data_IF_521591449811
#
_entry.id   IF_521591449811
#
_cell.length_a   1.000
_cell.length_b   1.000
_cell.length_c   1.000
_cell.angle_alpha   90.00
_cell.angle_beta   90.00
_cell.angle_gamma   90.00
#
_symmetry.space_group_name_H-M   'P 1'
#
loop_
_entity.id
_entity.type
_entity.pdbx_description
1 polymer ?
#
# COMPACT_ATOMS: atom_id res chain seq x y z
N UNK A 1 -20.81 -1.43 40.05
CA UNK A 1 -19.92 -0.21 40.59
C UNK A 1 -19.14 -0.34 39.75
N UNK A 2 -18.88 -0.02 37.97
CA UNK A 2 -17.68 0.29 37.71
C UNK A 2 -16.62 1.86 37.48
N UNK A 3 -15.59 1.79 37.24
CA UNK A 3 -14.45 2.49 37.14
C UNK A 3 -13.93 2.62 36.02
N UNK A 4 -14.56 3.30 34.80
CA UNK A 4 -13.87 3.67 33.75
C UNK A 4 -12.25 4.69 34.16
N UNK A 5 -11.71 3.96 33.59
CA UNK A 5 -10.25 4.95 33.95
C UNK A 5 -10.00 5.58 32.25
N UNK A 6 -9.84 7.09 32.56
CA UNK A 6 -10.00 8.22 31.40
C UNK A 6 -8.71 8.43 30.76
N UNK A 7 -8.68 8.07 29.45
CA UNK A 7 -7.65 8.65 28.49
C UNK A 7 -7.20 10.64 29.36
N UNK A 8 -5.76 10.60 29.10
CA UNK A 8 -5.25 11.57 29.26
C UNK A 8 -4.04 11.79 28.90
N UNK A 9 -3.50 11.76 28.03
CA UNK A 9 -2.49 12.15 27.74
C UNK A 9 -1.78 13.79 26.73
N UNK A 10 -1.72 14.86 27.35
CA UNK A 10 -1.51 16.14 27.14
C UNK A 10 -0.40 16.36 26.10
N UNK A 11 -0.21 16.98 24.64
CA UNK A 11 0.55 17.36 24.13
C UNK A 11 0.97 18.64 24.89
N UNK A 12 2.18 18.87 24.94
CA UNK A 12 3.31 19.97 25.44
C UNK A 12 4.20 20.27 24.11
N UNK A 13 3.81 20.53 22.94
CA UNK A 13 4.76 21.43 21.61
C UNK A 13 4.73 22.75 22.20
N UNK A 14 5.26 23.47 22.44
CA UNK A 14 5.27 24.79 22.45
C UNK A 14 6.21 25.16 21.37
N UNK A 15 5.24 26.39 20.98
CA UNK A 15 6.08 26.43 19.49
C UNK A 15 7.14 27.91 20.13
N UNK A 16 8.44 27.71 19.35
CA UNK A 16 9.11 29.38 19.67
C UNK A 16 9.76 29.64 18.44
N UNK A 17 9.21 30.27 17.42
CA UNK A 17 9.79 30.71 15.97
C UNK A 17 10.76 31.71 16.34
N UNK A 18 12.33 31.69 15.64
CA UNK A 18 13.27 32.54 15.53
C UNK A 18 13.45 32.49 13.95
N UNK A 19 13.00 33.40 13.50
CA UNK A 19 13.76 33.86 11.81
C UNK A 19 15.20 33.95 11.93
N UNK A 20 16.03 33.54 11.18
CA UNK A 20 17.42 34.20 10.74
C UNK A 20 17.64 34.09 9.59
N UNK A 21 17.69 34.38 8.38
CA UNK A 21 17.94 34.46 7.27
C UNK A 21 19.75 34.34 6.97
N UNK A 22 20.41 32.81 6.72
CA UNK A 22 21.72 33.40 5.53
C UNK A 22 21.46 32.50 4.73
N UNK A 23 22.17 32.55 3.45
CA UNK A 23 22.66 32.66 2.05
C UNK A 23 22.84 31.38 1.65
N UNK A 24 22.54 31.22 0.39
CA UNK A 24 23.13 30.07 -0.39
C UNK A 24 24.53 29.17 -0.62
N UNK A 25 24.44 27.84 -0.80
CA UNK A 25 25.35 27.36 -1.64
C UNK A 25 24.84 25.79 -2.23
N UNK A 26 24.64 25.74 -3.86
CA UNK A 26 25.62 24.59 -4.17
C UNK A 26 24.50 23.39 -5.02
N UNK A 27 23.70 23.14 -5.24
CA UNK A 27 22.89 22.01 -5.64
C UNK A 27 24.12 20.79 -6.53
N UNK A 28 24.22 19.74 -6.29
CA UNK A 28 24.70 18.81 -7.12
C UNK A 28 24.12 18.46 -7.97
N UNK A 29 24.03 18.03 -9.07
CA UNK A 29 23.55 17.27 -9.91
C UNK A 29 22.84 15.64 -9.41
N UNK A 30 21.65 15.57 -9.94
CA UNK A 30 21.14 13.91 -9.91
C UNK A 30 21.95 12.44 -10.20
N UNK A 31 21.78 11.69 -9.54
CA UNK A 31 22.39 10.68 -10.19
C UNK A 31 21.28 10.16 -10.95
N UNK A 32 21.85 9.82 -12.11
CA UNK A 32 20.91 8.95 -13.44
C UNK A 32 21.87 7.49 -13.03
N UNK A 33 21.06 6.67 -12.16
CA UNK A 33 21.79 5.00 -13.10
C UNK A 33 21.09 4.18 -12.14
N UNK A 34 20.16 3.26 -13.21
CA UNK A 34 20.03 1.82 -12.85
C UNK A 34 21.25 1.11 -12.61
N UNK A 35 21.20 0.10 -11.63
CA UNK A 35 22.31 -0.82 -11.26
C UNK A 35 22.23 -1.89 -12.03
N UNK A 36 22.76 -1.97 -13.03
CA UNK A 36 23.28 -2.90 -13.69
C UNK A 36 24.16 -3.89 -13.27
N UNK A 37 24.17 -5.03 -12.92
CA UNK A 37 25.54 -5.55 -12.43
C UNK A 37 26.08 -7.04 -13.48
N UNK A 38 27.45 -6.49 -13.52
CA UNK A 38 28.08 -7.71 -14.44
C UNK A 38 29.46 -7.17 -14.43
N UNK A 39 30.31 -8.18 -14.40
CA UNK A 39 32.44 -8.75 -13.65
C UNK A 39 33.06 -8.40 -15.19
N UNK A 40 34.11 -7.97 -15.28
CA UNK A 40 35.46 -9.01 -14.95
C UNK A 40 36.10 -8.16 -14.94
N UNK A 41 37.81 -8.44 -13.72
CA UNK A 41 39.08 -8.59 -14.65
C UNK A 41 39.99 -9.08 -12.96
N UNK A 42 40.77 -10.04 -12.98
CA UNK A 42 41.81 -10.72 -12.09
C UNK A 42 42.55 -9.91 -10.83
N UNK A 43 43.06 -10.80 -9.95
CA UNK A 43 44.30 -11.06 -9.22
C UNK A 43 44.24 -11.03 -8.18
N UNK A 44 44.65 -12.26 -7.72
CA UNK A 44 45.84 -12.63 -6.55
C UNK A 44 45.70 -12.11 -5.18
N UNK A 45 45.85 -12.62 -4.28
CA UNK A 45 47.15 -12.88 -2.83
C UNK A 45 46.53 -14.62 -1.90
N UNK A 46 46.66 -15.12 -1.96
CA UNK A 46 46.94 -16.02 -0.76
C UNK A 46 46.61 -15.15 0.62
N UNK A 47 46.25 -16.31 1.79
CA UNK A 47 46.96 -17.02 2.56
C UNK A 47 45.88 -17.42 3.43
N UNK A 48 46.26 -18.72 3.84
CA UNK A 48 46.12 -19.70 5.15
C UNK A 48 45.20 -19.44 6.27
N UNK A 49 44.80 -20.82 7.06
CA UNK A 49 44.60 -21.35 8.23
C UNK A 49 43.64 -20.44 8.82
N UNK A 50 42.73 -21.21 9.19
CA UNK A 50 42.24 -22.36 10.41
C UNK A 50 41.06 -23.18 10.66
N UNK A 51 41.18 -24.68 10.63
CA UNK A 51 40.75 -25.63 10.78
C UNK A 51 40.17 -25.41 12.37
N UNK A 52 39.28 -25.77 12.80
CA UNK A 52 39.20 -26.59 14.05
C UNK A 52 37.92 -26.56 14.89
N UNK A 53 37.31 -28.12 14.86
CA UNK A 53 36.77 -28.79 15.54
C UNK A 53 35.01 -28.47 16.52
N UNK A 54 34.19 -29.57 15.07
CA UNK A 54 33.26 -30.76 16.39
C UNK A 54 32.61 -30.01 17.74
N UNK A 55 31.58 -30.88 17.83
CA UNK A 55 31.04 -31.52 18.50
C UNK A 55 29.66 -31.53 18.60
N UNK A 56 28.67 -32.38 17.94
CA UNK A 56 27.94 -33.55 18.01
C UNK A 56 27.30 -33.37 19.62
N UNK A 57 25.70 -33.57 18.84
CA UNK A 57 24.83 -34.58 20.17
C UNK A 57 23.66 -34.93 19.61
N UNK A 58 24.03 -36.18 19.18
CA UNK A 58 22.28 -37.08 18.74
C UNK A 58 21.93 -37.55 20.19
N UNK A 59 20.22 -37.35 19.95
CA UNK A 59 19.62 -38.07 20.84
C UNK A 59 18.43 -38.39 20.57
N UNK A 60 17.60 -39.18 19.28
CA UNK A 60 16.45 -40.27 19.69
C UNK A 60 15.51 -40.87 21.20
N UNK A 61 14.26 -40.72 20.62
CA UNK A 61 13.65 -41.67 20.97
C UNK A 61 12.27 -41.49 21.10
N UNK A 62 11.36 -42.00 20.22
CA UNK A 62 10.19 -42.39 20.87
C UNK A 62 8.62 -41.84 20.90
N UNK A 63 7.71 -41.78 19.65
CA UNK A 63 6.63 -42.49 19.80
C UNK A 63 5.69 -42.90 20.72
N UNK A 64 4.20 -42.61 20.09
CA UNK A 64 3.12 -43.34 20.78
C UNK A 64 1.68 -42.93 21.82
N UNK A 65 0.75 -42.59 21.53
CA UNK A 65 -0.50 -43.25 21.19
C UNK A 65 -1.45 -42.56 21.48
N UNK A 66 -2.67 -41.99 20.25
CA UNK A 66 -3.68 -42.62 20.00
C UNK A 66 -4.95 -42.61 20.99
N UNK A 67 -6.51 -42.65 20.49
CA UNK A 67 -7.11 -42.58 20.96
C UNK A 67 -8.16 -41.42 21.88
N UNK A 68 -9.75 -40.77 21.98
CA UNK A 68 -10.79 -41.17 20.63
C UNK A 68 -11.83 -40.30 21.57
N UNK A 69 -13.25 -40.53 20.87
CA UNK A 69 -14.47 -40.57 21.15
C UNK A 69 -15.19 -39.56 21.93
N UNK A 70 -16.00 -39.10 22.34
CA UNK A 70 -17.53 -39.11 20.98
C UNK A 70 -18.48 -38.07 21.29
N UNK A 71 -19.78 -38.07 20.91
CA UNK A 71 -20.91 -38.01 21.22
C UNK A 71 -21.70 -36.26 21.05
N UNK A 72 -22.35 -36.07 19.91
CA UNK A 72 -23.62 -35.84 19.42
C UNK A 72 -24.80 -35.49 20.48
N UNK A 73 -25.43 -34.19 20.02
CA UNK A 73 -27.22 -34.34 19.90
C UNK A 73 -27.50 -32.86 19.62
N UNK A 74 -27.96 -32.59 18.28
CA UNK A 74 -29.38 -32.26 17.64
C UNK A 74 -30.26 -31.69 17.99
N UNK A 75 -30.77 -30.85 17.11
CA UNK A 75 -32.84 -30.99 17.00
C UNK A 75 -32.91 -29.69 16.06
N UNK A 76 -33.40 -30.05 14.94
CA UNK A 76 -34.47 -29.45 13.94
C UNK A 76 -35.54 -28.73 14.23
N UNK A 77 -35.96 -27.86 13.06
CA UNK A 77 -37.39 -27.20 12.29
C UNK A 77 -37.28 -25.93 11.66
N UNK A 78 -37.15 -25.99 10.62
CA UNK A 78 -38.28 -26.16 9.45
C UNK A 78 -39.58 -25.15 9.22
N UNK A 79 -40.06 -24.61 8.48
CA UNK A 79 -41.25 -23.81 8.39
C UNK A 79 -41.35 -22.30 8.05
N UNK A 80 -42.18 -21.67 7.05
CA UNK A 80 -42.70 -22.30 5.44
C UNK A 80 -43.26 -20.98 4.74
N UNK A 81 -43.12 -20.97 3.56
CA UNK A 81 -43.91 -20.18 2.77
C UNK A 81 -44.61 -18.75 2.42
N UNK A 82 -44.27 -17.92 1.80
CA UNK A 82 -45.10 -17.28 -0.04
C UNK A 82 -46.26 -16.65 0.63
N UNK A 83 -46.08 -15.13 -0.27
CA UNK A 83 -47.03 -15.27 -1.37
C UNK A 83 -46.53 -13.73 -2.29
N UNK A 84 -47.03 -14.38 -3.83
CA UNK A 84 -47.48 -12.95 -4.59
C UNK A 84 -48.58 -12.19 -4.51
N UNK A 85 -48.33 -10.38 -5.38
CA UNK A 85 -49.03 -10.33 -6.44
C UNK A 85 -48.65 -9.32 -7.29
N UNK A 86 -48.75 -9.84 -8.18
CA UNK A 86 -48.97 -8.85 -9.79
C UNK A 86 -50.53 -7.85 -9.60
N UNK A 87 -50.47 -6.50 -10.06
CA UNK A 87 -51.61 -5.99 -11.70
C UNK A 87 -51.12 -4.98 -11.85
N UNK A 88 -51.36 -5.04 -13.24
CA UNK A 88 -51.27 -4.14 -14.43
C UNK A 88 -52.50 -3.34 -14.54
N UNK A 89 -52.36 -2.47 -14.78
CA UNK A 89 -52.94 -1.65 -16.30
C UNK A 89 -52.87 -0.31 -16.79
N UNK A 90 -52.57 0.21 -18.12
CA UNK A 90 -53.40 0.96 -18.97
C UNK A 90 -53.53 2.59 -18.46
N UNK A 91 -52.53 3.23 -19.60
CA UNK A 91 -52.96 3.84 -20.84
C UNK A 91 -53.00 5.47 -20.69
N UNK A 92 -52.35 6.09 -21.71
CA UNK A 92 -52.88 7.05 -22.91
C UNK A 92 -52.65 8.39 -22.30
N UNK A 93 -52.57 9.65 -22.65
CA UNK A 93 -51.60 9.63 -23.81
C UNK A 93 -51.57 11.81 -23.82
N UNK A 94 -50.27 12.44 -23.76
CA UNK A 94 -50.52 13.54 -24.74
C UNK A 94 -48.85 14.32 -24.66
N UNK A 95 -47.97 14.26 -25.84
CA UNK A 95 -47.02 15.22 -25.66
C UNK A 95 -47.14 16.67 -25.17
N UNK A 96 -46.05 17.46 -25.24
CA UNK A 96 -45.17 18.53 -25.29
C UNK A 96 -44.21 18.85 -25.10
N UNK A 97 -43.37 19.07 -25.44
CA UNK A 97 -42.00 18.85 -25.04
C UNK A 97 -41.43 20.29 -24.78
N UNK A 98 -40.31 20.38 -23.28
CA UNK A 98 -39.58 21.50 -23.48
C UNK A 98 -38.04 20.99 -22.23
N UNK A 99 -36.99 21.20 -23.16
CA UNK A 99 -36.07 20.42 -22.56
C UNK A 99 -35.22 20.41 -21.14
N UNK A 100 -35.37 18.81 -20.85
CA UNK A 100 -34.36 18.49 -19.69
C UNK A 100 -32.78 18.77 -20.14
N UNK A 101 -31.71 19.35 -20.06
CA UNK A 101 -30.45 18.97 -19.74
C UNK A 101 -30.27 18.54 -18.21
N UNK A 102 -30.50 17.74 -17.74
CA UNK A 102 -30.36 17.40 -16.23
C UNK A 102 -29.10 16.72 -16.52
N UNK A 103 -28.12 16.41 -16.57
CA UNK A 103 -26.83 15.91 -15.92
C UNK A 103 -26.48 14.88 -14.92
N UNK A 104 -27.42 14.09 -15.34
CA UNK A 104 -27.39 12.37 -14.14
C UNK A 104 -26.12 12.29 -14.04
N UNK A 105 -25.48 12.11 -13.44
CA UNK A 105 -24.18 11.50 -12.95
C UNK A 105 -24.26 9.99 -12.60
N UNK A 106 -24.25 9.63 -13.94
CA UNK A 106 -23.67 8.23 -14.28
C UNK A 106 -22.68 7.68 -13.01
N UNK A 107 -23.12 7.01 -12.31
CA UNK A 107 -21.62 6.20 -11.67
C UNK A 107 -21.12 5.18 -12.57
N UNK A 108 -19.55 5.60 -13.00
CA UNK A 108 -19.20 4.60 -13.59
C UNK A 108 -19.60 2.83 -13.99
N UNK A 109 -20.22 2.51 -14.06
CA UNK A 109 -20.04 1.20 -14.49
C UNK A 109 -18.92 0.58 -14.66
N UNK A 110 -18.19 0.38 -14.21
CA UNK A 110 -16.87 -0.35 -14.30
C UNK A 110 -18.05 -1.92 -14.77
N UNK A 111 -17.62 -2.04 -16.04
CA UNK A 111 -18.45 -3.15 -16.63
C UNK A 111 -16.75 -4.20 -17.42
N UNK A 112 -16.26 -4.58 -16.49
CA UNK A 112 -15.02 -5.49 -17.18
C UNK A 112 -15.82 -6.64 -16.33
N UNK A 113 -16.69 -7.39 -17.32
CA UNK A 113 -17.04 -8.58 -17.05
C UNK A 113 -16.68 -9.53 -17.77
N UNK A 114 -14.92 -10.17 -16.76
CA UNK A 114 -13.82 -10.70 -17.38
C UNK A 114 -14.67 -11.96 -17.59
N UNK A 115 -14.82 -12.69 -19.07
CA UNK A 115 -15.08 -13.77 -19.62
C UNK A 115 -14.73 -14.97 -18.69
N UNK A 116 -15.10 -15.15 -17.75
CA UNK A 116 -14.98 -16.07 -16.81
C UNK A 116 -15.57 -17.64 -17.57
N UNK A 117 -14.52 -18.41 -17.05
CA UNK A 117 -15.73 -20.20 -17.95
C UNK A 117 -16.69 -20.43 -17.15
N UNK A 118 -17.47 -21.09 -18.18
CA UNK A 118 -18.97 -21.41 -16.90
C UNK A 118 -18.22 -22.61 -16.05
N UNK A 119 -19.10 -22.34 -14.72
CA UNK A 119 -19.19 -23.13 -13.44
C UNK A 119 -18.20 -22.59 -12.84
N UNK A 120 -16.90 -21.76 -13.46
CA UNK A 120 -15.79 -21.14 -12.51
C UNK A 120 -16.02 -19.47 -11.67
N UNK A 121 -15.42 -19.22 -10.75
CA UNK A 121 -15.63 -17.88 -10.52
C UNK A 121 -13.93 -17.33 -10.14
N UNK A 122 -14.50 -16.18 -10.25
CA UNK A 122 -12.87 -15.04 -10.18
C UNK A 122 -12.37 -15.39 -8.65
N UNK A 123 -11.41 -15.85 -8.51
CA UNK A 123 -10.29 -16.36 -7.67
C UNK A 123 -10.44 -15.15 -6.59
N UNK A 124 -10.19 -14.78 -5.51
CA UNK A 124 -9.83 -14.39 -4.41
C UNK A 124 -8.63 -14.20 -4.36
N UNK A 125 -7.53 -13.23 -3.76
CA UNK A 125 -6.53 -12.96 -3.14
C UNK A 125 -6.65 -14.00 -2.02
N UNK A 126 -7.56 -14.46 -1.10
CA UNK A 126 -7.81 -15.35 -0.20
C UNK A 126 -7.54 -16.95 -0.80
N UNK A 127 -7.71 -17.20 -2.29
CA UNK A 127 -7.86 -18.37 -2.60
C UNK A 127 -6.28 -19.01 -3.36
N UNK A 128 -5.73 -17.73 -3.35
CA UNK A 128 -4.22 -18.53 -3.46
C UNK A 128 -3.66 -18.58 -2.24
N UNK A 129 -2.62 -19.58 -2.64
CA UNK A 129 -1.28 -19.99 -1.69
C UNK A 129 -0.46 -18.80 -2.21
N UNK A 130 0.19 -18.72 -0.61
CA UNK A 130 1.24 -17.79 -0.29
C UNK A 130 2.24 -17.93 -1.29
N UNK A 131 2.73 -18.93 -2.11
CA UNK A 131 3.47 -19.35 -3.00
C UNK A 131 2.94 -19.99 -4.13
N UNK A 132 2.74 -19.65 -5.63
CA UNK A 132 2.64 -20.14 -6.40
C UNK A 132 3.48 -20.27 -7.28
N UNK A 133 3.82 -21.33 -8.32
CA UNK A 133 4.81 -21.88 -9.15
C UNK A 133 3.71 -21.79 -10.43
N UNK A 134 3.96 -20.56 -11.44
CA UNK A 134 3.60 -19.91 -12.98
C UNK A 134 4.13 -20.64 -13.69
N UNK A 135 4.00 -20.90 -15.48
CA UNK A 135 4.96 -20.75 -16.43
C UNK A 135 4.56 -19.28 -16.85
N UNK A 136 5.05 -18.58 -17.43
CA UNK A 136 4.97 -17.67 -18.24
C UNK A 136 6.07 -17.32 -18.95
N UNK A 137 5.18 -17.10 -19.94
CA UNK A 137 6.53 -16.82 -21.55
C UNK A 137 7.64 -17.65 -21.62
N UNK A 138 7.26 -19.39 -21.44
CA UNK A 138 8.15 -20.02 -21.44
C UNK A 138 8.85 -20.29 -20.45
N UNK A 139 8.69 -19.54 -18.78
CA UNK A 139 9.89 -19.15 -18.21
C UNK A 139 8.88 -19.80 -16.75
N UNK A 140 9.88 -20.44 -15.89
CA UNK A 140 9.03 -20.47 -14.66
C UNK A 140 9.41 -19.33 -13.94
N UNK A 141 8.20 -19.16 -13.41
CA UNK A 141 8.28 -18.15 -12.18
C UNK A 141 7.59 -18.42 -10.82
N UNK A 142 7.79 -17.50 -10.30
CA UNK A 142 6.74 -17.66 -8.67
C UNK A 142 6.04 -16.68 -8.99
N UNK A 143 5.17 -16.61 -8.50
CA UNK A 143 3.78 -15.20 -7.62
C UNK A 143 3.80 -15.72 -5.84
N UNK A 144 4.29 -14.43 -4.86
CA UNK A 144 4.23 -14.95 -4.11
C UNK A 144 3.50 -13.50 -3.73
N UNK A 145 2.57 -13.97 -2.43
CA UNK A 145 1.29 -13.53 -2.17
C UNK A 145 1.34 -12.96 -0.82
N UNK A 146 2.01 -12.97 -0.18
CA UNK A 146 3.08 -12.42 1.11
C UNK A 146 1.72 -12.67 2.14
N UNK A 147 1.30 -11.53 3.05
CA UNK A 147 0.73 -11.40 3.85
C UNK A 147 -0.80 -11.46 3.52
N UNK A 148 -1.15 -11.34 2.50
CA UNK A 148 -2.43 -11.46 1.32
C UNK A 148 -2.93 -9.74 1.46
N UNK A 149 -1.80 -9.28 1.68
CA UNK A 149 -2.54 -7.67 1.84
C UNK A 149 -2.54 -6.79 0.45
N UNK A 150 -2.29 -7.68 -0.79
CA UNK A 150 -2.56 -6.58 -1.94
C UNK A 150 -1.48 -6.47 -2.57
N UNK A 151 -0.06 -6.51 -1.73
CA UNK A 151 1.17 -6.73 -2.43
C UNK A 151 1.90 -8.01 -3.18
N UNK A 152 2.03 -8.33 -3.98
CA UNK A 152 2.28 -9.43 -4.98
C UNK A 152 3.65 -9.12 -5.56
N UNK A 153 4.28 -10.03 -5.31
CA UNK A 153 5.46 -10.43 -5.85
C UNK A 153 5.99 -11.48 -7.39
N UNK A 154 6.29 -11.00 -8.48
CA UNK A 154 6.41 -11.98 -9.42
C UNK A 154 7.97 -12.07 -9.26
N UNK A 155 8.68 -13.45 -9.27
CA UNK A 155 10.15 -13.43 -9.28
C UNK A 155 10.94 -14.98 -10.51
N UNK A 156 12.08 -14.73 -10.47
CA UNK A 156 12.66 -15.54 -11.13
C UNK A 156 13.58 -15.91 -9.96
N UNK A 157 14.23 -16.52 -9.54
CA UNK A 157 14.55 -16.86 -8.14
C UNK A 157 16.17 -16.53 -8.47
N UNK A 158 16.64 -15.75 -7.48
CA UNK A 158 17.99 -14.61 -7.23
C UNK A 158 18.06 -14.07 -8.64
N UNK A 159 17.24 -13.77 -9.64
CA UNK A 159 16.97 -13.31 -10.58
C UNK A 159 16.29 -11.51 -10.97
N UNK A 160 15.07 -11.82 -10.70
CA UNK A 160 14.15 -11.40 -11.02
C UNK A 160 12.87 -10.66 -9.25
N UNK A 161 12.82 -9.68 -9.42
CA UNK A 161 11.58 -8.93 -8.61
C UNK A 161 10.95 -7.99 -9.11
N UNK A 162 9.71 -8.53 -9.64
CA UNK A 162 8.58 -7.43 -9.69
C UNK A 162 7.60 -7.08 -9.02
N UNK A 163 7.40 -5.71 -8.59
CA UNK A 163 6.34 -6.11 -7.13
C UNK A 163 5.26 -5.29 -7.83
N UNK A 164 3.80 -5.21 -7.52
CA UNK A 164 2.69 -4.55 -7.75
C UNK A 164 1.57 -4.50 -6.06
N UNK A 165 1.55 -3.57 -6.18
CA UNK A 165 0.02 -3.80 -5.66
C UNK A 165 -1.19 -3.68 -6.18
N UNK A 166 -2.08 -4.34 -5.86
CA UNK A 166 -3.21 -4.89 -6.56
C UNK A 166 -4.42 -4.73 -5.12
N UNK A 167 -5.78 -4.66 -5.93
CA UNK A 167 -7.32 -4.67 -5.16
C UNK A 167 -7.74 -6.20 -5.54
N UNK A 168 -6.38 -7.13 -6.15
CA UNK A 168 -7.07 -8.11 -6.93
C UNK A 168 -8.65 -8.23 -7.65
N UNK A 169 -9.41 -7.21 -8.07
CA UNK A 169 -10.34 -7.02 -8.63
C UNK A 169 -10.59 -7.95 -9.89
N UNK A 170 -11.52 -8.67 -9.84
CA UNK A 170 -12.15 -9.62 -10.50
C UNK A 170 -10.68 -10.89 -10.86
N UNK A 171 -9.80 -11.30 -9.45
CA UNK A 171 -8.85 -12.32 -9.33
C UNK A 171 -7.59 -12.13 -10.20
N UNK A 172 -7.37 -10.59 -11.05
CA UNK A 172 -6.66 -10.18 -11.57
C UNK A 172 -5.23 -9.77 -11.31
N UNK A 173 -4.39 -9.87 -11.90
CA UNK A 173 -3.01 -9.35 -11.02
C UNK A 173 -2.34 -8.46 -12.46
N UNK A 174 -2.15 -7.27 -12.34
CA UNK A 174 -2.01 -6.43 -13.62
C UNK A 174 -0.09 -5.74 -12.91
N UNK A 175 0.72 -6.02 -14.35
CA UNK A 175 2.08 -5.88 -14.25
C UNK A 175 2.27 -4.53 -15.38
N UNK A 176 2.69 -3.34 -15.36
CA UNK A 176 2.91 -2.34 -16.04
C UNK A 176 4.21 -1.95 -16.10
N UNK A 177 4.86 -1.67 -16.69
CA UNK A 177 6.35 -0.97 -16.62
C UNK A 177 6.37 0.33 -15.63
N UNK A 178 5.23 1.43 -15.61
CA UNK A 178 5.74 2.18 -15.16
C UNK A 178 4.96 2.20 -13.53
N UNK A 179 4.41 0.98 -13.31
CA UNK A 179 3.40 0.85 -12.34
C UNK A 179 4.11 -0.30 -11.44
N UNK A 180 5.46 -0.50 -11.77
CA UNK A 180 5.83 -1.82 -10.78
C UNK A 180 7.20 -1.44 -10.12
N UNK A 181 7.56 -2.11 -9.20
CA UNK A 181 8.96 -2.02 -8.54
C UNK A 181 9.72 -3.11 -9.04
N UNK A 182 11.14 -2.76 -9.04
CA UNK A 182 11.69 -3.85 -10.03
C UNK A 182 12.92 -3.68 -9.69
N UNK A 183 13.83 -5.22 -8.89
CA UNK A 183 14.88 -5.32 -9.09
C UNK A 183 15.38 -6.98 -9.96
N UNK A 184 16.44 -6.61 -10.59
CA UNK A 184 16.95 -8.05 -11.64
C UNK A 184 18.18 -7.53 -12.04
N UNK A 185 18.38 -9.27 -12.26
CA UNK A 185 19.78 -9.27 -13.08
C UNK A 185 19.70 -9.07 -14.95
N UNK A 186 20.41 -9.53 -15.59
CA UNK A 186 20.51 -8.85 -17.25
C UNK A 186 20.25 -10.33 -17.93
N UNK A 187 19.76 -11.44 -17.37
CA UNK A 187 19.34 -12.95 -18.11
C UNK A 187 18.65 -13.12 -19.06
N UNK A 188 18.75 -14.15 -19.61
CA UNK A 188 17.58 -14.11 -21.07
C UNK A 188 16.38 -14.48 -20.35
N UNK A 189 16.30 -15.25 -19.55
CA UNK A 189 14.55 -15.52 -18.81
C UNK A 189 14.03 -14.08 -18.48
N UNK A 190 14.76 -13.50 -17.65
CA UNK A 190 14.56 -12.16 -17.31
C UNK A 190 13.80 -11.17 -18.53
N UNK A 191 15.01 -10.99 -19.28
CA UNK A 191 14.83 -10.39 -20.91
C UNK A 191 13.32 -10.50 -21.43
N UNK A 192 12.93 -12.18 -21.18
CA UNK A 192 11.51 -12.10 -21.85
C UNK A 192 10.86 -11.74 -21.27
N UNK A 193 10.36 -11.74 -19.45
CA UNK A 193 9.71 -10.86 -18.96
C UNK A 193 9.26 -9.90 -18.73
N UNK A 194 10.91 -9.14 -18.94
CA UNK A 194 10.70 -7.43 -19.56
C UNK A 194 10.24 -6.88 -20.55
N UNK A 195 10.44 -7.79 -21.57
CA UNK A 195 9.85 -7.47 -22.62
C UNK A 195 8.31 -7.31 -22.86
N UNK A 196 8.07 -8.18 -22.35
CA UNK A 196 6.44 -8.32 -22.19
C UNK A 196 5.99 -7.29 -21.33
N UNK A 197 6.44 -7.24 -20.08
CA UNK A 197 6.03 -5.46 -18.84
C UNK A 197 6.20 -4.20 -19.98
N UNK A 198 7.54 -4.01 -21.33
CA UNK A 198 7.20 -3.22 -21.91
C UNK A 198 6.15 -2.89 -23.34
N UNK A 199 5.32 -4.13 -23.04
CA UNK A 199 4.30 -3.45 -23.95
C UNK A 199 3.47 -2.75 -23.28
N UNK A 200 2.57 -2.18 -24.25
CA UNK A 200 1.93 -0.46 -23.95
C UNK A 200 1.05 -0.98 -22.73
N UNK A 201 0.26 -2.48 -22.23
CA UNK A 201 -0.53 -2.42 -21.12
C UNK A 201 0.09 -3.80 -20.45
N UNK A 202 1.23 -3.61 -20.52
CA UNK A 202 2.15 -4.88 -19.78
C UNK A 202 1.67 -6.34 -19.97
N UNK A 203 1.60 -6.93 -19.00
CA UNK A 203 0.68 -8.18 -18.98
C UNK A 203 0.07 -8.17 -17.63
N UNK A 204 -1.14 -8.93 -17.74
CA UNK A 204 -2.29 -9.80 -17.06
C UNK A 204 -1.99 -11.03 -16.75
N UNK A 205 -2.22 -11.44 -15.80
CA UNK A 205 -2.64 -12.72 -14.65
C UNK A 205 -3.93 -12.46 -14.21
N UNK A 206 -4.79 -13.49 -15.29
CA UNK A 206 -6.00 -13.94 -14.43
C UNK A 206 -6.41 -14.96 -13.84
N UNK A 207 -6.89 -15.50 -12.76
CA UNK A 207 -6.80 -16.52 -11.90
C UNK A 207 -8.22 -16.64 -11.32
N UNK A 208 -8.65 -17.61 -11.83
CA UNK A 208 -10.05 -18.17 -11.19
C UNK A 208 -10.27 -19.57 -10.31
N UNK A 209 -10.91 -19.80 -9.86
CA UNK A 209 -11.20 -21.23 -9.07
C UNK A 209 -12.19 -21.97 -9.87
N UNK A 210 -12.08 -23.14 -10.07
CA UNK A 210 -12.87 -24.09 -11.15
C UNK A 210 -14.22 -24.75 -10.42
N UNK A 211 -14.71 -25.21 -11.13
CA UNK A 211 -15.74 -26.40 -10.46
C UNK A 211 -15.76 -27.29 -9.07
N UNK A 212 -14.18 -27.68 -9.43
CA UNK A 212 -13.22 -28.46 -8.32
C UNK A 212 -12.54 -27.64 -7.14
N UNK A 213 -12.95 -26.41 -7.32
CA UNK A 213 -11.79 -25.90 -6.02
C UNK A 213 -10.75 -25.26 -6.36
N UNK A 214 -10.22 -25.86 -7.90
CA UNK A 214 -8.41 -25.62 -8.25
C UNK A 214 -8.16 -24.53 -8.59
N UNK A 215 -7.04 -23.99 -8.13
CA UNK A 215 -6.79 -22.32 -8.64
C UNK A 215 -6.12 -22.52 -10.04
N UNK A 216 -6.88 -21.89 -10.98
CA UNK A 216 -6.33 -21.73 -12.51
C UNK A 216 -6.25 -20.39 -12.99
N UNK A 217 -4.91 -20.24 -13.77
CA UNK A 217 -4.43 -18.66 -14.09
C UNK A 217 -4.01 -18.88 -15.47
N UNK A 218 -4.61 -17.69 -16.37
CA UNK A 218 -4.44 -17.39 -17.74
C UNK A 218 -3.60 -15.76 -18.02
N UNK A 219 -2.77 -15.92 -19.03
CA UNK A 219 -2.11 -14.76 -19.12
C UNK A 219 -3.15 -13.85 -20.19
N UNK A 220 -2.83 -12.40 -20.22
CA UNK A 220 -3.07 -11.50 -21.33
C UNK A 220 -4.59 -12.02 -21.97
N UNK A 221 -5.42 -12.32 -21.00
CA UNK A 221 -6.79 -12.88 -21.15
C UNK A 221 -7.31 -14.03 -21.78
N UNK A 222 -6.10 -14.95 -22.29
CA UNK A 222 -6.21 -16.32 -23.07
C UNK A 222 -7.02 -16.76 -22.45
N UNK A 223 -7.90 -18.09 -23.07
CA UNK A 223 -8.59 -19.00 -22.44
C UNK A 223 -8.39 -19.89 -22.20
N UNK A 224 -7.01 -20.67 -22.57
CA UNK A 224 -6.29 -21.80 -21.65
C UNK A 224 -6.13 -21.28 -20.38
N UNK A 225 -6.43 -22.25 -19.54
CA UNK A 225 -6.49 -22.03 -17.71
C UNK A 225 -5.61 -22.61 -17.80
N UNK A 226 -4.09 -22.95 -16.87
CA UNK A 226 -3.00 -23.63 -16.38
C UNK A 226 -3.48 -23.33 -15.24
N UNK A 227 -3.01 -24.87 -14.30
CA UNK A 227 -2.94 -24.70 -12.98
C UNK A 227 -1.78 -24.07 -12.21
N UNK A 228 -2.60 -23.39 -10.89
CA UNK A 228 -1.61 -22.41 -10.00
C UNK A 228 -0.98 -23.50 -9.23
N UNK A 229 0.56 -24.10 -9.57
CA UNK A 229 0.94 -25.03 -8.24
C UNK A 229 1.67 -24.61 -7.39
N UNK A 230 1.49 -24.62 -6.13
CA UNK A 230 1.85 -24.74 -4.88
C UNK A 230 3.35 -24.80 -4.95
N UNK A 231 3.81 -23.68 -4.41
CA UNK A 231 5.50 -23.33 -4.66
C UNK A 231 5.81 -23.82 -2.80
N UNK A 232 6.48 -24.49 -2.65
CA UNK A 232 7.35 -24.67 -1.15
C UNK A 232 8.87 -23.88 -1.21
N UNK A 233 8.79 -22.93 -0.28
CA UNK A 233 9.81 -21.66 -0.48
C UNK A 233 10.34 -21.32 1.03
N UNK A 234 11.82 -21.90 1.05
CA UNK A 234 12.53 -21.55 2.59
C UNK A 234 12.82 -20.36 2.99
N UNK A 235 12.39 -20.01 3.98
CA UNK A 235 12.87 -18.87 4.71
C UNK A 235 13.89 -18.77 5.51
N UNK A 236 14.80 -17.55 5.60
CA UNK A 236 15.98 -17.21 5.83
C UNK A 236 15.94 -17.37 7.61
N UNK A 237 16.80 -18.22 8.15
CA UNK A 237 17.03 -18.28 9.71
C UNK A 237 17.08 -16.94 10.40
N UNK A 238 16.18 -16.41 11.65
CA UNK A 238 17.06 -15.18 11.92
C UNK A 238 15.84 -14.05 11.38
N UNK A 239 15.57 -14.02 10.68
CA UNK A 239 15.01 -13.27 9.69
C UNK A 239 13.46 -13.23 10.22
N UNK A 240 12.33 -12.01 10.08
CA UNK A 240 11.24 -12.17 10.04
C UNK A 240 10.65 -12.47 8.37
N UNK A 241 9.30 -13.36 8.46
CA UNK A 241 9.08 -14.44 7.72
C UNK A 241 7.71 -13.84 6.86
N UNK A 242 6.72 -12.96 7.67
CA UNK A 242 5.40 -12.33 7.66
C UNK A 242 4.99 -11.11 7.96
N UNK A 243 4.37 -10.49 7.29
CA UNK A 243 4.41 -8.80 7.35
C UNK A 243 3.65 -8.51 9.07
N UNK A 244 2.40 -9.42 9.45
CA UNK A 244 2.13 -9.37 10.72
C UNK A 244 3.26 -9.20 11.99
N UNK A 245 4.67 -9.63 11.75
CA UNK A 245 5.31 -9.60 12.53
C UNK A 245 6.08 -8.58 12.71
N UNK A 246 5.57 -7.91 11.84
CA UNK A 246 6.53 -6.22 12.18
C UNK A 246 5.35 -4.99 12.04
N UNK A 247 3.97 -5.54 11.63
CA UNK A 247 3.07 -4.74 11.53
C UNK A 247 2.91 -3.94 13.33
N UNK A 248 2.12 -2.73 13.21
CA UNK A 248 2.27 -1.23 14.28
C UNK A 248 3.74 -1.57 14.77
N UNK A 249 5.03 -1.82 14.29
CA UNK A 249 6.09 -1.23 14.78
C UNK A 249 6.56 -0.04 14.47
N UNK A 250 7.89 0.54 15.02
CA UNK A 250 8.22 1.61 14.69
C UNK A 250 9.68 1.59 14.85
N UNK A 251 10.15 1.13 13.92
CA UNK A 251 11.80 0.53 14.29
C UNK A 251 12.71 2.19 13.64
N UNK A 252 13.38 2.60 14.99
CA UNK A 252 14.40 4.50 14.51
C UNK A 252 15.74 3.38 14.51
N UNK A 253 16.26 3.87 13.49
CA UNK A 253 17.33 3.01 13.06
C UNK A 253 18.54 4.37 13.25
N UNK A 254 19.69 4.60 13.63
CA UNK A 254 20.19 5.55 13.72
C UNK A 254 21.56 5.09 13.24
N UNK A 255 22.54 6.00 12.55
CA UNK A 255 23.69 5.93 11.67
C UNK A 255 23.96 7.13 11.70
N UNK A 256 25.37 7.65 12.76
CA UNK A 256 25.76 8.30 12.75
C UNK A 256 24.61 10.00 13.09
N UNK A 257 24.76 10.99 12.45
CA UNK A 257 24.02 12.30 12.70
C UNK A 257 22.23 11.98 11.99
N UNK A 258 22.23 10.83 11.29
CA UNK A 258 21.27 10.49 10.66
C UNK A 258 20.16 9.78 11.49
N UNK A 259 18.76 9.60 11.24
CA UNK A 259 17.75 8.72 12.02
C UNK A 259 16.81 8.16 10.39
N UNK A 260 16.95 7.07 10.49
CA UNK A 260 15.94 6.72 9.82
C UNK A 260 14.68 5.53 10.36
N UNK A 261 13.79 6.56 10.24
CA UNK A 261 12.81 5.88 11.13
C UNK A 261 11.59 5.38 9.95
N UNK A 262 11.68 3.72 10.72
CA UNK A 262 10.26 2.89 9.72
C UNK A 262 9.66 3.08 10.46
N UNK A 263 7.90 3.44 10.25
CA UNK A 263 6.87 2.57 10.27
C UNK A 263 5.81 2.27 9.84
N UNK A 264 5.79 0.71 10.49
CA UNK A 264 5.00 -0.09 9.74
C UNK A 264 3.61 -0.39 10.36
N UNK A 265 2.58 0.13 9.40
CA UNK A 265 1.30 -0.10 9.95
C UNK A 265 0.58 -1.83 9.55
N UNK A 266 -0.25 -1.84 8.97
CA UNK A 266 -1.16 -2.81 8.70
C UNK A 266 -0.35 -3.47 7.24
N UNK A 267 -0.75 -2.88 6.02
CA UNK A 267 -0.01 -2.60 4.32
C UNK A 267 0.44 -2.05 3.81
N UNK A 268 0.86 -1.02 4.81
CA UNK A 268 1.47 0.27 4.65
C UNK A 268 2.75 0.82 5.45
N UNK A 269 3.29 1.49 4.73
CA UNK A 269 4.13 2.21 5.83
C UNK A 269 4.60 3.58 5.36
N UNK A 270 5.24 4.00 6.48
CA UNK A 270 6.08 5.30 6.45
C UNK A 270 7.69 5.03 6.37
N UNK A 271 8.45 5.77 5.71
CA UNK A 271 9.98 6.04 5.97
C UNK A 271 10.09 7.14 6.22
N UNK A 272 11.11 7.66 7.66
CA UNK A 272 11.32 9.28 7.39
C UNK A 272 12.78 9.02 7.94
N UNK A 273 13.38 9.87 7.03
CA UNK A 273 15.25 10.36 7.28
C UNK A 273 15.45 12.07 8.00
N UNK A 274 15.49 11.73 8.93
CA UNK A 274 15.56 12.96 9.73
C UNK A 274 17.57 13.55 9.35
N UNK A 275 17.46 14.77 9.82
CA UNK A 275 19.06 14.73 10.54
C UNK A 275 18.76 16.05 11.52
N UNK A 276 19.35 15.61 12.53
CA UNK A 276 18.85 16.04 13.90
C UNK A 276 17.47 16.34 14.17
N UNK A 277 17.17 17.10 14.63
CA UNK A 277 15.17 16.99 15.01
C UNK A 277 14.54 17.19 13.62
N UNK A 278 14.79 17.63 12.61
CA UNK A 278 14.21 17.69 11.22
C UNK A 278 14.29 16.72 10.24
N UNK A 279 12.87 16.16 9.68
CA UNK A 279 12.63 15.50 8.69
C UNK A 279 13.20 16.00 7.67
N UNK A 280 14.32 15.30 6.50
CA UNK A 280 14.80 15.59 5.67
C UNK A 280 14.09 15.17 3.94
N UNK A 281 13.78 14.03 4.55
CA UNK A 281 12.84 13.33 3.15
C UNK A 281 12.07 12.10 3.89
N UNK A 282 11.09 12.27 3.24
CA UNK A 282 10.14 10.82 3.87
C UNK A 282 9.14 10.01 2.41
N UNK A 283 9.07 8.59 2.72
CA UNK A 283 8.45 7.95 1.60
C UNK A 283 7.22 7.04 2.32
N UNK A 284 6.32 7.15 1.97
CA UNK A 284 5.18 6.41 2.16
C UNK A 284 4.66 5.06 0.51
N UNK A 285 4.14 3.97 1.39
CA UNK A 285 3.60 3.29 0.33
C UNK A 285 3.58 2.13 0.66
N UNK A 286 2.70 0.74 -0.05
CA UNK A 286 2.63 -0.58 0.68
C UNK A 286 3.68 -1.85 0.80
N UNK A 287 4.15 -2.41 1.82
CA UNK A 287 5.19 -3.58 1.87
C UNK A 287 4.55 -4.44 2.07
N UNK A 288 5.10 -5.75 2.03
CA UNK A 288 5.15 -6.94 2.71
C UNK A 288 6.24 -7.57 2.62
N UNK A 289 6.38 -8.96 3.35
CA UNK A 289 7.45 -9.67 3.71
C UNK A 289 7.01 -10.66 3.12
N UNK A 290 8.30 -11.10 2.25
CA UNK A 290 8.14 -12.44 0.60
C UNK A 290 9.63 -13.25 1.04
N UNK A 291 9.47 -14.72 1.42
CA UNK A 291 10.79 -15.24 2.03
C UNK A 291 11.94 -14.40 2.54
N UNK A 292 10.86 -14.32 3.85
CA UNK A 292 12.40 -13.30 4.36
C UNK A 292 12.81 -11.66 4.29
N UNK A 293 12.58 -11.40 2.22
CA UNK A 293 12.69 -9.79 2.11
C UNK A 293 11.29 -9.26 2.32
N UNK A 294 12.16 -7.89 2.95
CA UNK A 294 11.11 -7.20 2.95
C UNK A 294 11.02 -6.28 1.97
N UNK A 295 10.05 -6.16 1.11
CA UNK A 295 9.33 -5.45 0.04
C UNK A 295 8.77 -4.24 -0.10
N UNK A 296 9.30 -3.39 -0.20
CA UNK A 296 8.52 -1.89 -0.23
C UNK A 296 8.74 -1.45 -1.52
N UNK A 297 7.17 -0.88 -2.06
CA UNK A 297 6.54 -0.09 -2.68
C UNK A 297 6.26 0.92 -2.73
N UNK A 298 7.18 2.56 -3.22
CA UNK A 298 6.82 3.45 -2.62
C UNK A 298 5.53 3.93 -3.98
N UNK A 299 4.73 4.83 -2.86
CA UNK A 299 3.19 5.46 -3.05
C UNK A 299 3.33 7.37 -3.11
N UNK A 300 3.88 7.37 -2.51
CA UNK A 300 3.83 8.50 -1.88
C UNK A 300 5.38 9.22 -1.52
N UNK A 301 5.99 10.12 -1.38
CA UNK A 301 6.97 10.84 -1.43
C UNK A 301 7.56 12.39 -1.63
N UNK A 302 8.41 13.05 -0.61
CA UNK A 302 8.53 14.13 -1.47
C UNK A 302 9.93 14.47 -1.82
N UNK A 303 10.87 13.33 -2.01
CA UNK A 303 12.08 13.34 -3.15
C UNK A 303 12.29 12.46 -3.81
N UNK A 304 12.85 12.70 -5.06
CA UNK A 304 12.95 10.98 -5.85
C UNK A 304 13.44 9.85 -5.03
N UNK A 305 12.67 8.90 -5.24
CA UNK A 305 12.92 7.26 -4.77
C UNK A 305 13.24 6.49 -5.87
N UNK A 306 13.53 5.07 -5.22
CA UNK A 306 13.52 4.16 -6.12
C UNK A 306 11.95 3.58 -6.36
N UNK A 307 11.51 2.74 -7.27
CA UNK A 307 10.32 1.82 -8.10
C UNK A 307 10.26 0.67 -6.51
N UNK A 308 11.14 0.49 -5.73
CA UNK A 308 11.47 -0.42 -4.89
C UNK A 308 12.25 -0.41 -3.77
N UNK A 309 12.27 -0.76 -2.75
CA UNK A 309 13.55 -1.17 -1.85
C UNK A 309 13.09 -2.51 -1.56
N UNK A 310 13.94 -3.33 -1.20
CA UNK A 310 14.32 -4.36 -0.67
C UNK A 310 15.38 -4.67 0.78
N UNK A 311 14.54 -5.13 1.48
CA UNK A 311 15.51 -5.48 3.11
C UNK A 311 14.94 -6.76 3.64
N UNK A 312 16.01 -6.86 4.41
CA UNK A 312 15.55 -7.89 5.64
C UNK A 312 15.26 -7.37 7.01
N UNK A 313 14.44 -7.77 7.65
CA UNK A 313 14.40 -7.38 9.32
C UNK A 313 14.74 -8.43 9.48
N UNK A 314 15.56 -8.43 10.70
CA UNK A 314 16.34 -9.38 11.85
C UNK A 314 15.03 -9.21 13.05
N UNK A 315 15.14 -11.05 13.32
CA UNK A 315 14.89 -11.26 14.44
C UNK A 315 14.99 -10.22 15.92
N UNK A 316 16.69 -9.86 15.68
CA UNK A 316 17.23 -9.00 16.86
C UNK A 316 16.92 -7.31 16.14
N UNK A 317 15.55 -7.20 16.06
CA UNK A 317 15.55 -5.61 15.73
C UNK A 317 16.73 -4.88 14.98
N UNK A 318 17.11 -5.48 14.16
CA UNK A 318 17.61 -5.04 12.90
C UNK A 318 17.68 -4.91 11.38
N UNK A 319 17.25 -4.01 10.33
CA UNK A 319 16.86 -3.36 9.04
C UNK A 319 18.44 -3.80 8.59
N UNK A 320 18.62 -4.80 7.45
CA UNK A 320 19.64 -4.81 6.62
C UNK A 320 19.08 -4.55 4.99
N UNK A 321 20.09 -4.10 4.27
CA UNK A 321 19.78 -3.67 3.06
C UNK A 321 20.76 -4.48 2.25
N UNK A 322 20.95 -5.15 1.08
CA UNK A 322 22.26 -5.24 0.14
C UNK A 322 21.81 -4.65 -0.82
N UNK A 323 23.12 -4.34 -1.47
CA UNK A 323 23.55 -3.92 -3.23
C UNK A 323 23.94 -5.05 -4.15
N UNK A 324 24.05 -6.35 -3.04
CA UNK A 324 24.56 -7.18 -4.26
C UNK A 324 26.21 -7.73 -3.96
N UNK A 325 26.98 -6.04 -3.77
CA UNK A 325 28.32 -6.58 -2.93
C UNK A 325 28.35 -6.36 -1.61
N UNK A 326 27.69 -5.77 -1.10
CA UNK A 326 27.84 -5.17 0.48
C UNK A 326 26.53 -4.91 1.24
N UNK A 327 26.30 -5.26 2.40
CA UNK A 327 25.05 -5.99 3.39
C UNK A 327 25.65 -4.88 4.73
N UNK A 328 24.55 -3.56 4.04
CA UNK A 328 24.77 -2.57 5.58
C UNK A 328 23.79 -2.99 6.41
N UNK A 329 24.23 -3.02 7.72
CA UNK A 329 22.50 -3.44 8.53
C UNK A 329 22.89 -2.44 9.59
N UNK A 330 21.46 -1.93 9.86
CA UNK A 330 21.36 -0.92 11.06
C UNK A 330 20.58 -1.70 11.97
N UNK A 331 21.19 -1.28 13.34
CA UNK A 331 20.41 -1.56 14.73
C UNK A 331 19.43 -0.45 14.97
N UNK A 332 18.43 -1.12 15.22
CA UNK A 332 17.11 -0.16 15.36
C UNK A 332 16.22 -0.39 16.82
N UNK A 333 16.33 0.77 17.42
CA UNK A 333 15.44 0.58 18.78
C UNK A 333 13.76 0.38 18.03
N UNK A 334 13.38 -0.83 18.58
CA UNK A 334 11.99 -1.23 18.43
C UNK A 334 10.86 -0.39 19.12
N UNK A 335 9.75 0.01 18.79
CA UNK A 335 8.84 0.69 19.65
C UNK A 335 7.43 0.24 18.85
N UNK A 336 6.48 -0.63 19.90
CA UNK A 336 5.24 -0.66 19.46
C UNK A 336 4.21 0.35 19.47
N UNK A 337 3.63 0.01 18.90
CA UNK A 337 2.63 1.22 18.63
C UNK A 337 1.03 1.10 18.29
N UNK A 338 0.56 1.70 19.28
CA UNK A 338 -0.98 1.72 19.64
C UNK A 338 -1.49 2.48 19.57
N UNK A 339 -2.30 2.38 17.84
CA UNK A 339 -2.68 3.45 17.04
C UNK A 339 -4.02 2.81 16.70
N UNK A 340 -5.16 3.75 17.03
CA UNK A 340 -6.48 3.80 16.10
C UNK A 340 -6.25 4.30 14.86
N UNK A 341 -6.82 3.14 14.52
CA UNK A 341 -6.74 3.12 12.63
C UNK A 341 -8.27 3.79 11.64
N UNK A 342 -7.60 5.00 11.22
CA UNK A 342 -8.45 5.55 10.33
C UNK A 342 -9.11 5.18 9.25
N UNK A 343 -10.87 4.99 9.05
CA UNK A 343 -11.28 4.45 7.59
C UNK A 343 -11.22 5.77 6.71
N UNK A 344 -10.50 5.11 5.94
CA UNK A 344 -10.42 6.04 4.38
C UNK A 344 -11.84 6.26 3.96
N UNK A 345 -13.37 5.51 4.45
CA UNK A 345 -14.57 6.00 4.46
C UNK A 345 -15.40 6.87 4.79
N UNK A 346 -14.90 7.14 5.74
CA UNK A 346 -15.21 8.14 6.88
C UNK A 346 -14.64 9.65 6.15
N UNK A 347 -13.65 9.54 6.02
CA UNK A 347 -13.21 11.19 5.05
C UNK A 347 -13.94 11.53 3.72
N UNK A 348 -14.71 10.34 2.64
CA UNK A 348 -15.07 11.10 1.79
C UNK A 348 -15.93 11.73 1.55
N UNK A 349 -15.92 12.94 0.96
CA UNK A 349 -16.68 14.10 0.91
C UNK A 349 -16.54 15.43 0.72
N UNK A 350 -17.04 16.48 1.00
CA UNK A 350 -16.48 17.63 1.13
C UNK A 350 -16.48 18.19 2.16
N UNK A 351 -15.30 19.21 2.57
CA UNK A 351 -14.80 19.94 3.59
C UNK A 351 -14.68 20.80 3.50
N UNK A 352 -15.16 21.81 4.85
CA UNK A 352 -14.73 23.45 5.10
C UNK A 352 -14.01 23.76 5.89
N UNK A 353 -13.13 24.49 5.54
CA UNK A 353 -12.43 25.45 6.38
C UNK A 353 -12.08 27.20 6.58
N UNK A 354 -12.50 27.67 7.48
CA UNK A 354 -11.87 29.28 7.18
C UNK A 354 -10.55 29.24 8.11
N UNK A 355 -9.50 29.86 7.41
CA UNK A 355 -8.23 30.93 7.72
C UNK A 355 -7.91 31.87 7.64
N UNK A 356 -7.37 33.03 8.26
CA UNK A 356 -6.84 34.27 7.98
C UNK A 356 -7.65 34.85 6.94
N UNK A 357 -8.94 34.75 6.60
CA UNK A 357 -9.63 35.54 5.47
C UNK A 357 -9.71 34.43 4.27
N UNK A 358 -9.34 33.10 4.06
CA UNK A 358 -9.37 32.71 3.36
C UNK A 358 -10.50 31.55 3.19
N UNK A 359 -10.98 31.08 2.54
CA UNK A 359 -11.87 29.74 2.30
C UNK A 359 -11.49 29.08 1.77
N UNK A 360 -11.89 27.80 2.40
CA UNK A 360 -11.17 26.68 2.20
C UNK A 360 -12.39 25.52 1.65
N UNK A 361 -12.68 25.07 0.74
CA UNK A 361 -12.84 23.64 0.12
C UNK A 361 -11.91 22.37 -0.23
N UNK A 362 -12.12 21.66 0.89
CA UNK A 362 -11.40 20.32 0.77
C UNK A 362 -12.53 18.90 0.40
N UNK A 363 -12.32 17.99 -1.29
CA UNK A 363 -13.55 17.67 -1.26
C UNK A 363 -12.02 16.13 -1.39
N UNK A 364 -12.48 14.64 -1.00
CA UNK A 364 -11.94 13.83 -0.33
C UNK A 364 -12.99 12.75 -1.73
N UNK A 365 -12.62 11.93 -2.43
CA UNK A 365 -13.58 10.89 -3.21
C UNK A 365 -13.24 9.69 -3.27
N UNK A 366 -14.61 8.70 -3.36
CA UNK A 366 -13.84 7.55 -2.42
C UNK A 366 -13.10 6.72 -3.42
N UNK A 367 -12.71 7.33 -5.00
CA UNK A 367 -11.90 6.70 -5.79
C UNK A 367 -10.26 6.83 -5.76
N UNK A 368 -10.38 8.08 -4.82
CA UNK A 368 -8.70 8.39 -4.06
C UNK A 368 -7.97 9.26 -4.83
N UNK A 369 -9.06 9.92 -5.60
CA UNK A 369 -8.67 11.40 -6.04
C UNK A 369 -8.82 12.73 -5.04
N UNK A 370 -8.26 13.71 -4.83
CA UNK A 370 -9.01 14.64 -4.23
C UNK A 370 -8.74 16.27 -4.89
N UNK A 371 -9.49 17.04 -4.18
CA UNK A 371 -8.88 18.45 -5.06
C UNK A 371 -9.29 19.42 -3.71
N UNK A 372 -8.63 20.23 -3.56
CA UNK A 372 -8.59 21.82 -2.50
C UNK A 372 -8.39 22.92 -2.94
N UNK A 373 -9.06 23.38 -2.85
CA UNK A 373 -9.47 25.17 -3.54
C UNK A 373 -9.62 25.82 -2.74
N UNK A 374 -8.70 26.95 -2.19
CA UNK A 374 -9.01 28.24 -1.63
C UNK A 374 -9.53 29.53 -2.20
N UNK A 375 -10.32 30.19 -2.01
CA UNK A 375 -10.67 31.22 -2.13
C UNK A 375 -10.41 32.56 -1.35
N UNK A 376 -10.62 33.79 -2.05
CA UNK A 376 -9.74 35.26 -1.45
C UNK A 376 -11.25 36.04 -1.45
N UNK A 377 -12.34 36.09 -0.04
CA UNK A 377 -13.63 36.75 -0.92
C UNK A 377 -14.29 36.27 -1.82
N UNK A 378 -14.58 37.09 -2.52
CA UNK A 378 -15.94 37.16 -3.63
C UNK A 378 -14.62 36.89 -4.93
N UNK A 379 -14.06 36.59 -4.69
CA UNK A 379 -13.11 36.67 -6.17
C UNK A 379 -13.44 35.10 -6.91
N UNK A 380 -13.52 35.42 -8.15
CA UNK A 380 -14.27 34.05 -9.01
C UNK A 380 -13.00 33.18 -9.28
N UNK A 381 -11.71 33.62 -9.14
CA UNK A 381 -10.61 33.10 -9.45
C UNK A 381 -10.02 32.47 -7.36
N UNK A 382 -9.80 31.37 -7.79
CA UNK A 382 -9.17 30.37 -6.35
C UNK A 382 -7.54 31.06 -6.39
N UNK A 383 -7.38 31.69 -4.97
CA UNK A 383 -6.26 31.61 -4.75
C UNK A 383 -5.08 30.89 -4.31
N UNK A 384 -5.99 29.18 -4.28
CA UNK A 384 -5.11 27.87 -4.26
C UNK A 384 -5.70 26.91 -4.65
N UNK A 385 -5.00 26.52 -5.73
CA UNK A 385 -5.60 24.94 -6.05
C UNK A 385 -5.12 23.68 -6.53
N UNK A 386 -5.05 22.73 -5.73
CA UNK A 386 -4.47 21.38 -5.58
C UNK A 386 -5.21 20.40 -5.73
N UNK A 387 -4.97 19.84 -7.10
CA UNK A 387 -5.35 18.24 -7.25
C UNK A 387 -4.97 17.00 -7.09
N UNK A 388 -5.06 16.15 -6.70
CA UNK A 388 -4.04 14.78 -6.85
C UNK A 388 -4.90 13.47 -6.51
N UNK A 389 -4.38 12.62 -5.94
CA UNK A 389 -5.00 11.38 -5.29
C UNK A 389 -4.18 11.08 -3.90
N UNK A 390 -5.03 10.84 -2.97
CA UNK A 390 -5.14 10.60 -1.54
C UNK A 390 -4.98 9.21 -0.99
N UNK A 391 -4.76 8.84 0.28
CA UNK A 391 -4.86 7.55 0.53
C UNK A 391 -4.51 7.76 2.73
N UNK A 392 -4.95 6.55 3.13
CA UNK A 392 -4.83 6.44 4.88
C UNK A 392 -3.77 5.45 4.84
N UNK A 393 -2.43 5.63 5.70
CA UNK A 393 -1.85 5.14 6.00
C UNK A 393 -2.08 4.85 7.62
N UNK A 394 -2.94 3.90 8.12
CA UNK A 394 -2.60 3.73 9.66
C UNK A 394 -3.58 5.10 10.36
N UNK A 395 -2.94 5.96 10.75
CA UNK A 395 -3.71 7.19 11.27
C UNK A 395 -2.93 8.21 10.43
N UNK A 396 -2.45 8.64 9.40
CA UNK A 396 -1.87 9.29 8.21
C UNK A 396 -2.33 9.20 7.19
N UNK A 397 -2.73 10.76 6.63
CA UNK A 397 -3.33 11.04 5.77
C UNK A 397 -2.07 11.54 4.45
N UNK A 398 -2.35 10.76 3.53
CA UNK A 398 -1.11 11.08 2.42
C UNK A 398 -1.80 11.59 1.03
N UNK A 399 -0.77 12.49 0.68
CA UNK A 399 -1.47 13.15 -0.64
C UNK A 399 -0.35 13.24 -1.88
N UNK A 400 -0.75 13.26 -2.80
CA UNK A 400 0.22 13.46 -3.59
C UNK A 400 -0.55 14.59 -5.22
N UNK A 401 0.10 15.82 -5.27
CA UNK A 401 -0.23 16.31 -6.21
C UNK A 401 0.61 16.03 -7.60
N UNK A 402 -0.60 16.09 -8.45
CA UNK A 402 -0.61 16.11 -9.58
C UNK A 402 -0.94 17.31 -10.84
N UNK A 403 -1.38 18.44 -9.39
CA UNK A 403 -1.63 19.26 -10.62
C UNK A 403 -2.19 20.40 -9.39
N UNK A 404 -0.99 21.91 -10.03
CA UNK A 404 -1.42 22.81 -8.75
C UNK A 404 -1.54 23.83 -9.39
N UNK A 405 -2.03 25.42 -9.02
CA UNK A 405 -2.33 26.70 -9.70
C UNK A 405 -0.74 27.51 -9.89
N UNK A 406 0.24 26.88 -8.40
CA UNK A 406 1.37 27.24 -8.69
C UNK A 406 2.14 26.09 -9.25
N UNK A 407 2.87 25.59 -10.20
CA UNK A 407 3.64 24.57 -10.57
C UNK A 407 5.08 24.65 -9.78
N UNK A 408 5.48 25.93 -9.94
CA UNK A 408 7.09 26.31 -9.56
C UNK A 408 7.51 26.16 -7.83
N UNK A 409 5.89 26.37 -7.06
CA UNK A 409 5.96 26.20 -5.79
C UNK A 409 4.84 25.42 -5.32
N UNK A 410 4.96 24.13 -5.92
CA UNK A 410 3.75 23.03 -5.65
C UNK A 410 4.74 21.88 -5.11
N UNK A 411 4.37 21.57 -3.71
CA UNK A 411 4.98 20.66 -2.93
C UNK A 411 4.45 19.35 -3.65
N UNK A 412 4.79 18.58 -4.16
CA UNK A 412 5.12 17.33 -4.83
C UNK A 412 3.76 16.36 -4.17
N UNK A 413 4.22 15.93 -2.47
CA UNK A 413 3.33 15.32 -1.77
C UNK A 413 3.21 15.84 -0.39
N UNK A 414 2.23 15.53 0.30
CA UNK A 414 2.29 16.27 1.44
C UNK A 414 1.54 14.93 2.47
N UNK A 415 2.18 14.41 3.80
CA UNK A 415 1.64 14.11 4.70
C UNK A 415 1.63 14.86 5.99
N UNK A 416 0.38 13.83 6.75
CA UNK A 416 0.06 14.78 8.21
C UNK A 416 -0.54 13.66 9.12
N UNK A 417 -0.63 13.93 10.29
CA UNK A 417 -1.55 13.19 10.93
C UNK A 417 -3.33 13.53 10.81
N UNK A 418 -3.76 12.66 10.71
CA UNK A 418 -5.49 12.76 10.68
C UNK A 418 -5.86 12.55 11.83
N UNK A 419 -7.04 13.16 12.11
CA UNK A 419 -7.89 12.81 13.92
C UNK A 419 -9.17 12.72 13.13
N UNK A 420 -9.84 12.01 13.49
CA UNK A 420 -11.16 11.92 13.40
C UNK A 420 -11.98 13.00 14.58
N UNK A 421 -13.03 13.93 13.67
CA UNK A 421 -13.44 14.83 14.82
C UNK A 421 -15.16 13.74 15.12
N UNK A 422 -15.92 14.62 15.85
CA UNK A 422 -17.13 13.97 16.53
C UNK A 422 -18.01 13.27 15.14
N UNK A 423 -18.08 12.44 15.66
CA UNK A 423 -19.61 11.34 15.13
C UNK A 423 -21.30 12.39 15.52
N UNK A 424 -21.62 13.02 14.34
CA UNK A 424 -22.90 13.43 14.34
C UNK A 424 -24.03 11.95 14.76
N UNK A 425 -24.87 12.10 15.78
CA UNK A 425 -25.75 11.25 15.84
C UNK A 425 -27.08 10.99 15.08
N UNK A 426 -27.11 12.13 14.08
CA UNK A 426 -28.28 12.04 13.20
C UNK A 426 -28.23 11.58 11.86
N UNK A 427 -26.59 11.50 11.72
CA UNK A 427 -26.24 10.72 9.82
C UNK A 427 -25.37 9.91 10.19
N UNK A 428 -24.60 9.80 11.13
CA UNK A 428 -23.85 8.45 11.99
C UNK A 428 -22.30 8.63 10.90
N UNK A 429 -22.36 10.13 10.87
CA UNK A 429 -21.05 10.57 9.83
C UNK A 429 -20.16 11.37 11.05
N UNK A 430 -18.92 11.80 10.56
CA UNK A 430 -17.75 12.59 11.45
C UNK A 430 -18.43 14.31 10.79
N UNK A 431 -18.22 14.94 11.78
CA UNK A 431 -18.62 16.29 11.25
C UNK A 431 -17.69 17.07 10.99
N UNK A 432 -16.54 16.32 11.41
CA UNK A 432 -15.37 17.19 11.20
C UNK A 432 -14.06 16.25 11.13
N UNK A 433 -12.89 16.90 10.69
CA UNK A 433 -11.72 15.96 11.27
C UNK A 433 -10.44 17.42 11.37
N UNK A 434 -9.38 16.55 12.09
CA UNK A 434 -8.21 17.53 11.82
C UNK A 434 -6.95 17.16 11.26
N UNK A 435 -6.30 17.58 10.47
CA UNK A 435 -5.18 16.95 9.48
C UNK A 435 -3.76 18.24 9.55
N UNK A 436 -3.05 17.60 10.68
CA UNK A 436 -2.00 17.66 11.22
C UNK A 436 -1.23 17.77 10.66
N UNK A 437 -0.53 18.68 9.74
CA UNK A 437 0.44 18.68 8.52
C UNK A 437 1.72 20.08 8.58
N UNK A 438 2.73 19.71 7.96
CA UNK A 438 3.43 20.82 7.49
C UNK A 438 4.10 20.81 6.15
N UNK A 439 3.07 21.10 5.37
CA UNK A 439 2.97 22.07 4.08
C UNK A 439 3.69 23.37 4.64
N UNK A 440 4.58 23.47 3.38
CA UNK A 440 5.27 24.95 3.25
C UNK A 440 4.48 25.82 2.58
N UNK A 441 3.42 25.33 1.90
CA UNK A 441 2.95 26.27 1.04
C UNK A 441 2.09 27.18 1.41
N UNK A 442 2.06 28.77 0.51
CA UNK A 442 1.42 29.57 0.61
C UNK A 442 0.08 30.01 0.33
N UNK A 443 -1.33 30.02 0.34
CA UNK A 443 -1.57 30.35 1.60
C UNK A 443 -1.49 29.13 2.67
N UNK A 444 -1.50 29.07 3.79
CA UNK A 444 -1.36 27.59 4.46
C UNK A 444 -2.38 26.93 4.62
N UNK A 445 -2.61 25.51 4.22
CA UNK A 445 -3.64 24.65 4.41
C UNK A 445 -3.96 25.05 5.61
N UNK A 446 -5.49 24.90 6.04
CA UNK A 446 -5.65 24.75 7.60
C UNK A 446 -6.14 23.20 8.05
N UNK A 447 -5.68 23.40 9.35
CA UNK A 447 -5.41 21.46 10.21
C UNK A 447 -6.60 21.07 10.47
N UNK A 448 -7.71 22.23 10.21
CA UNK A 448 -9.11 21.44 10.58
C UNK A 448 -10.02 21.84 9.71
N UNK A 449 -10.91 20.56 9.24
CA UNK A 449 -11.67 21.20 8.78
C UNK A 449 -13.63 20.51 9.46
N UNK A 450 -14.27 21.37 8.80
CA UNK A 450 -16.14 20.93 9.45
C UNK A 450 -16.65 20.51 8.05
N UNK A 451 -17.53 19.71 8.10
CA UNK A 451 -18.74 18.90 7.22
C UNK A 451 -19.65 20.45 6.59
N UNK A 452 -19.84 20.25 5.45
CA UNK A 452 -20.78 21.70 5.35
C UNK A 452 -21.92 21.77 5.67
N UNK A 453 -22.53 23.10 6.20
CA UNK A 453 -23.83 22.98 6.74
C UNK A 453 -24.66 23.20 5.32
N UNK A 454 -25.76 22.42 5.48
CA UNK A 454 -26.87 22.53 4.30
C UNK A 454 -28.21 23.48 5.14
N UNK A 455 -29.21 24.19 4.33
CA UNK A 455 -30.44 24.21 4.90
C UNK A 455 -31.91 23.54 5.18
#
# INVERSE_FOLDING_TARGET
MGMNKKKLLALLVSSAFLFTACDEEDLPSAPKKEISSSSVEEDDCDSDECEVKSSSSKSEDKKSSDSKDDDKKSSDSKDNKSSDSKSESNSSSSAKDEAKSSSSAEAPKSSSSVDVPKGARAAKLTDLEKNVELKLFDQTVYLSTGSKQGLVALRIQDELWLVTYTDFANGEVKFVDGNVGKQYAETDAVKKILEKLKDKNGFTISFIVDENGVVKYAVNGSKEYSEAVKASVAVAKGKVSKAEDIKDKIYKCTDGDTTRTFTFFDNSYIVENGVGDKVAYWIGGHYDIQRSTLLMRPAYYNKPVYSMYAYSVGTENTISMSNGETTTTMNCKVEASEYEYEKASDFVGEWQAQKDGVEWKFTLKADGTYELVAFEGNNVNSAEYKIGSWEIYGYHLMMHNTGCQHQDKCTSSIHGQLQTGPIDKATNKISGFSFIHSDPDTPKIPTSFDAPQYE
#
